data_IF_861710633247
#
_entry.id   IF_861710633247
#
_cell.length_a   1.000
_cell.length_b   1.000
_cell.length_c   1.000
_cell.angle_alpha   90.00
_cell.angle_beta   90.00
_cell.angle_gamma   90.00
#
_symmetry.space_group_name_H-M   'P 1'
#
loop_
_entity.id
_entity.type
_entity.pdbx_description
1 polymer ?
#
# COMPACT_ATOMS: atom_id res chain seq x y z
N UNK A 1 1.08 -28.40 -2.46
CA UNK A 1 0.74 -27.65 -2.81
C UNK A 1 -0.91 -26.87 -2.46
N UNK A 2 -1.36 -26.23 -1.95
CA UNK A 2 -2.53 -25.91 -1.51
C UNK A 2 -3.54 -26.47 -2.43
N UNK A 3 -4.55 -27.67 -2.00
CA UNK A 3 -5.73 -27.83 -2.98
C UNK A 3 -6.97 -26.87 -2.96
N UNK A 4 -7.78 -26.74 -4.03
CA UNK A 4 -8.70 -25.96 -3.87
C UNK A 4 -10.03 -26.33 -3.16
N UNK A 5 -9.83 -26.95 -2.58
CA UNK A 5 -10.58 -27.40 -1.12
C UNK A 5 -10.19 -27.31 -0.02
N UNK A 6 -8.93 -27.29 0.37
CA UNK A 6 -8.15 -26.50 1.69
C UNK A 6 -8.15 -24.82 1.43
N UNK A 7 -8.22 -24.27 -0.22
CA UNK A 7 -8.13 -22.64 0.10
C UNK A 7 -9.74 -22.81 0.15
N UNK A 8 -10.67 -23.04 -0.25
CA UNK A 8 -12.32 -22.62 0.42
C UNK A 8 -11.92 -23.02 2.12
N UNK A 9 -11.67 -23.75 2.64
CA UNK A 9 -12.04 -23.79 3.76
C UNK A 9 -11.05 -23.11 4.73
N UNK A 10 -10.23 -22.03 4.18
CA UNK A 10 -9.51 -20.96 4.45
C UNK A 10 -9.89 -20.08 4.12
N UNK A 11 -10.89 -19.74 3.39
CA UNK A 11 -11.70 -18.60 2.91
C UNK A 11 -12.47 -18.39 3.59
N UNK A 12 -13.26 -19.87 4.13
CA UNK A 12 -14.22 -20.00 5.19
C UNK A 12 -13.44 -19.01 7.02
N UNK A 13 -12.69 -19.70 7.08
CA UNK A 13 -11.94 -19.51 8.29
C UNK A 13 -11.98 -17.79 8.19
N UNK A 14 -11.52 -17.23 6.90
CA UNK A 14 -11.18 -15.78 7.41
C UNK A 14 -12.35 -15.12 7.04
N UNK A 15 -13.34 -15.52 6.29
CA UNK A 15 -14.73 -15.53 6.36
C UNK A 15 -15.72 -14.99 7.94
N UNK A 16 -15.35 -16.28 8.63
CA UNK A 16 -16.03 -16.31 9.90
C UNK A 16 -14.98 -15.30 10.50
N UNK A 17 -13.69 -15.19 10.71
CA UNK A 17 -13.24 -14.02 11.55
C UNK A 17 -14.05 -12.51 11.20
N UNK A 18 -14.27 -12.16 10.54
CA UNK A 18 -15.07 -11.53 9.78
C UNK A 18 -16.50 -10.40 10.10
N UNK A 19 -17.02 -12.41 10.43
CA UNK A 19 -18.67 -12.46 10.73
C UNK A 19 -18.77 -12.36 11.86
N UNK A 20 -17.81 -12.84 13.09
CA UNK A 20 -17.15 -12.33 14.61
C UNK A 20 -17.39 -11.01 14.58
N UNK A 21 -17.26 -10.02 14.04
CA UNK A 21 -17.14 -8.32 14.24
C UNK A 21 -18.87 -8.21 14.03
N UNK A 22 -19.26 -8.84 14.02
CA UNK A 22 -20.67 -8.29 13.91
C UNK A 22 -21.96 -8.48 14.87
N UNK A 23 -22.39 -7.76 15.25
CA UNK A 23 -23.73 -8.20 15.90
C UNK A 23 -24.76 -8.47 15.72
N UNK A 24 -25.03 -8.93 14.97
CA UNK A 24 -25.57 -10.04 14.20
C UNK A 24 -25.06 -11.33 12.84
N UNK A 25 -24.28 -12.11 13.38
CA UNK A 25 -23.16 -13.02 12.64
C UNK A 25 -24.34 -13.44 11.82
N UNK A 26 -24.14 -13.59 9.77
CA UNK A 26 -24.39 -14.17 9.20
C UNK A 26 -24.26 -15.76 9.75
N UNK A 27 -25.48 -16.69 8.82
CA UNK A 27 -25.30 -18.06 9.00
C UNK A 27 -24.14 -17.91 7.38
N UNK A 28 -22.97 -18.98 7.92
CA UNK A 28 -21.56 -19.00 7.08
C UNK A 28 -22.17 -20.57 6.18
N UNK A 29 -22.51 -20.84 5.06
CA UNK A 29 -21.77 -21.71 4.45
C UNK A 29 -20.32 -21.65 3.47
N UNK A 30 -19.80 -22.91 3.60
CA UNK A 30 -18.76 -23.61 2.72
C UNK A 30 -18.94 -22.87 1.49
N UNK A 31 -18.01 -21.65 0.82
CA UNK A 31 -18.35 -21.13 -0.43
C UNK A 31 -17.98 -22.24 -1.40
N UNK A 32 -18.86 -22.37 -2.33
CA UNK A 32 -18.62 -23.47 -3.53
C UNK A 32 -17.48 -23.35 -4.54
N UNK A 33 -17.00 -22.21 -4.99
CA UNK A 33 -15.69 -21.53 -5.90
C UNK A 33 -15.02 -20.07 -5.29
N UNK A 34 -14.41 -19.81 -5.67
CA UNK A 34 -13.24 -18.90 -5.58
C UNK A 34 -14.39 -17.92 -5.18
N UNK A 35 -15.19 -17.40 -6.04
CA UNK A 35 -15.71 -16.19 -6.78
C UNK A 35 -16.90 -16.29 -5.27
N UNK A 36 -17.40 -17.40 -5.11
CA UNK A 36 -18.79 -17.48 -4.04
C UNK A 36 -17.97 -16.89 -2.80
N UNK A 37 -16.64 -16.98 -2.22
CA UNK A 37 -16.12 -16.96 -1.25
C UNK A 37 -15.81 -15.28 -1.38
N UNK A 38 -15.44 -14.65 -2.13
CA UNK A 38 -14.88 -13.22 -2.48
C UNK A 38 -15.85 -12.34 -2.16
N UNK A 39 -16.97 -12.68 -3.22
CA UNK A 39 -18.75 -12.19 -2.38
C UNK A 39 -18.87 -12.65 -1.06
N UNK A 40 -18.96 -13.52 -0.80
CA UNK A 40 -19.15 -13.99 0.59
C UNK A 40 -18.48 -12.71 1.57
N UNK A 41 -17.10 -12.48 1.96
CA UNK A 41 -16.09 -11.72 1.90
C UNK A 41 -16.46 -10.22 2.41
N UNK A 42 -16.81 -9.68 0.98
CA UNK A 42 -16.97 -8.36 0.16
C UNK A 42 -18.87 -8.01 1.22
N UNK A 43 -19.79 -8.86 1.18
CA UNK A 43 -20.75 -9.15 1.76
C UNK A 43 -20.59 -8.84 3.25
N UNK A 44 -20.16 -9.61 3.70
CA UNK A 44 -19.42 -9.43 5.22
C UNK A 44 -18.69 -8.01 5.89
N UNK A 45 -17.90 -7.95 5.10
CA UNK A 45 -17.43 -6.47 4.79
C UNK A 45 -18.05 -5.26 4.96
N UNK A 46 -19.17 -5.52 3.93
CA UNK A 46 -19.92 -3.94 3.77
C UNK A 46 -20.84 -4.05 4.99
N UNK A 47 -21.32 -5.34 5.63
CA UNK A 47 -22.15 -5.40 6.77
C UNK A 47 -21.56 -4.46 8.00
N UNK A 48 -20.31 -4.97 8.28
CA UNK A 48 -19.38 -4.90 9.28
C UNK A 48 -19.15 -3.33 8.92
N UNK A 49 -19.19 -2.33 8.01
CA UNK A 49 -18.87 -1.27 7.69
C UNK A 49 -20.25 -0.15 7.82
N UNK A 50 -21.54 -0.75 7.76
CA UNK A 50 -22.48 -0.01 8.36
C UNK A 50 -22.73 -0.29 9.44
N UNK A 51 -22.93 -1.31 10.09
CA UNK A 51 -22.76 -1.14 11.48
C UNK A 51 -21.83 -0.31 12.52
N UNK A 52 -20.80 -0.48 12.19
CA UNK A 52 -20.01 0.37 12.62
C UNK A 52 -19.81 2.11 12.13
N UNK A 53 -20.25 2.07 11.30
CA UNK A 53 -21.43 3.68 10.62
C UNK A 53 -22.08 4.73 11.65
N UNK A 54 -23.36 2.95 11.89
CA UNK A 54 -24.08 3.33 12.71
C UNK A 54 -23.93 3.42 14.23
N UNK A 55 -23.61 3.11 14.73
CA UNK A 55 -22.35 3.27 16.14
C UNK A 55 -21.92 3.83 16.25
N UNK A 56 -20.91 4.46 15.55
CA UNK A 56 -19.79 6.04 15.46
C UNK A 56 -20.73 7.20 15.25
N UNK A 57 -21.94 6.87 14.42
CA UNK A 57 -22.36 8.30 13.53
C UNK A 57 -22.42 9.67 14.70
N UNK A 58 -22.43 8.94 16.02
CA UNK A 58 -22.79 10.51 17.31
C UNK A 58 -21.34 10.83 17.15
N UNK A 59 -20.43 10.07 16.82
CA UNK A 59 -18.98 10.53 17.43
C UNK A 59 -18.52 11.89 15.71
N UNK A 60 -19.08 11.25 15.24
CA UNK A 60 -18.74 12.02 13.31
C UNK A 60 -19.46 13.12 12.80
N UNK A 61 -21.05 13.08 13.75
CA UNK A 61 -21.54 14.21 13.53
C UNK A 61 -21.27 15.17 14.71
N UNK A 62 -21.91 16.99 14.33
CA UNK A 62 -22.04 17.81 15.19
C UNK A 62 -23.56 17.78 16.27
N UNK A 63 -24.29 16.85 15.46
CA UNK A 63 -25.87 17.06 16.11
C UNK A 63 -25.48 17.03 17.81
N UNK A 64 -24.11 16.35 18.33
CA UNK A 64 -24.76 15.57 19.61
C UNK A 64 -23.39 15.91 20.17
N UNK A 65 -23.18 15.94 21.31
CA UNK A 65 -21.62 15.83 21.90
C UNK A 65 -21.60 14.45 22.60
N UNK A 66 -20.69 13.74 21.95
CA UNK A 66 -20.06 12.56 22.37
C UNK A 66 -20.22 12.62 23.91
N UNK A 67 -21.21 11.61 24.71
CA UNK A 67 -20.88 11.45 25.97
C UNK A 67 -20.15 10.35 25.86
N UNK A 68 -19.69 9.14 24.97
CA UNK A 68 -19.13 7.95 25.31
C UNK A 68 -18.03 8.02 24.15
N UNK A 69 -16.87 7.54 23.90
CA UNK A 69 -16.30 7.26 22.65
C UNK A 69 -16.45 6.19 22.10
N UNK A 70 -16.95 6.43 20.94
CA UNK A 70 -17.26 5.27 20.08
C UNK A 70 -15.88 4.07 20.06
N UNK A 71 -16.02 3.08 19.83
CA UNK A 71 -14.95 1.77 19.08
C UNK A 71 -15.20 0.82 17.86
N UNK A 72 -14.18 0.98 17.82
CA UNK A 72 -14.35 -0.50 16.65
C UNK A 72 -12.90 -1.59 16.74
N UNK A 73 -13.65 -3.06 16.89
CA UNK A 73 -12.61 -3.43 17.92
C UNK A 73 -11.56 -2.89 18.60
N UNK A 74 -10.37 -3.08 18.57
CA UNK A 74 -9.51 -2.75 19.85
C UNK A 74 -9.45 -1.17 19.62
N UNK A 75 -10.14 -0.56 18.35
CA UNK A 75 -9.47 1.32 18.42
C UNK A 75 -10.80 1.72 19.11
N UNK A 76 -10.43 2.88 20.38
CA UNK A 76 -11.13 3.81 20.75
C UNK A 76 -11.09 5.28 19.62
N UNK A 77 -12.18 5.67 19.63
CA UNK A 77 -12.29 7.23 18.86
C UNK A 77 -12.59 8.43 20.07
N UNK A 78 -11.69 9.11 19.60
CA UNK A 78 -12.52 10.55 20.77
C UNK A 78 -12.67 11.33 19.63
N UNK A 79 -13.53 12.35 19.45
CA UNK A 79 -13.49 13.31 18.67
C UNK A 79 -13.91 14.69 19.83
N UNK A 80 -13.07 15.97 18.81
CA UNK A 80 -13.19 16.97 19.57
C UNK A 80 -14.25 17.81 19.50
N UNK A 81 -13.99 19.34 19.27
CA UNK A 81 -14.89 20.38 18.30
C UNK A 81 -15.45 19.99 17.00
N UNK A 82 -14.15 19.58 16.23
CA UNK A 82 -14.12 19.92 14.35
C UNK A 82 -14.21 18.04 14.34
N UNK A 83 -15.04 17.86 12.92
CA UNK A 83 -14.92 16.82 12.72
C UNK A 83 -14.07 15.76 12.69
N UNK A 84 -13.05 16.75 11.42
CA UNK A 84 -11.68 16.63 10.65
C UNK A 84 -10.60 16.32 12.00
N UNK A 85 -10.87 16.48 13.49
CA UNK A 85 -9.87 16.19 14.40
C UNK A 85 -10.22 15.25 15.14
N UNK A 86 -10.94 13.93 14.54
CA UNK A 86 -10.87 12.67 14.79
C UNK A 86 -9.61 12.06 15.49
N UNK A 87 -9.50 11.58 16.83
CA UNK A 87 -8.44 11.09 16.92
C UNK A 87 -8.64 9.20 17.18
N UNK A 88 -7.96 8.11 16.92
CA UNK A 88 -7.84 7.36 17.10
C UNK A 88 -6.98 6.33 17.79
N UNK A 89 -7.53 6.28 18.63
CA UNK A 89 -6.20 4.69 19.72
C UNK A 89 -6.77 3.92 19.30
N UNK A 90 -5.44 2.64 19.67
CA UNK A 90 -5.44 1.13 19.09
C UNK A 90 -4.61 0.56 18.96
N UNK A 91 -4.02 -0.71 18.48
CA UNK A 91 -3.04 -1.23 18.56
C UNK A 91 -1.93 -0.87 17.65
N UNK A 92 -0.55 -0.65 17.71
CA UNK A 92 0.51 -0.10 17.54
C UNK A 92 0.26 -0.78 15.96
N UNK A 93 0.72 0.40 14.60
CA UNK A 93 0.75 -0.23 13.50
C UNK A 93 2.02 -0.83 13.43
N UNK A 94 2.79 -0.87 14.23
CA UNK A 94 4.19 -1.54 13.92
C UNK A 94 4.94 -1.88 15.79
N UNK A 95 4.26 -2.98 15.73
CA UNK A 95 4.57 -3.58 17.25
C UNK A 95 5.74 -3.65 17.87
N UNK A 96 7.14 -3.49 17.08
CA UNK A 96 8.42 -3.91 17.44
C UNK A 96 9.28 -2.77 16.85
N UNK A 97 8.97 -1.30 16.72
CA UNK A 97 9.14 -0.67 16.26
C UNK A 97 10.75 0.09 17.16
N UNK A 98 10.48 0.35 18.51
CA UNK A 98 11.05 0.95 19.88
C UNK A 98 11.40 -0.44 20.44
N UNK A 99 12.40 -0.88 19.64
CA UNK A 99 13.04 -1.88 20.78
C UNK A 99 14.05 -0.83 22.27
N UNK A 100 14.10 -1.67 22.94
CA UNK A 100 14.82 -1.38 24.17
C UNK A 100 16.22 -0.39 23.97
N UNK A 101 17.14 -0.93 22.55
CA UNK A 101 18.01 -0.28 22.40
C UNK A 101 17.89 0.50 21.79
N UNK A 102 16.88 1.36 21.84
CA UNK A 102 16.80 2.36 20.42
C UNK A 102 15.25 2.77 21.02
N UNK A 103 15.41 3.81 22.27
CA UNK A 103 14.13 4.57 22.41
C UNK A 103 13.65 5.66 21.95
N UNK A 104 12.77 5.80 21.44
CA UNK A 104 11.93 6.59 20.73
C UNK A 104 10.56 7.19 21.12
N UNK A 105 9.76 8.33 21.22
CA UNK A 105 9.19 8.63 21.58
C UNK A 105 8.11 8.43 20.00
N UNK A 106 6.95 7.51 19.92
CA UNK A 106 6.47 7.32 18.81
C UNK A 106 5.26 7.71 18.99
N UNK A 107 4.98 8.52 17.66
CA UNK A 107 3.08 8.68 17.32
C UNK A 107 2.60 8.82 16.42
N UNK A 108 1.04 8.00 16.43
CA UNK A 108 -0.06 6.82 15.02
C UNK A 108 -0.52 8.29 14.75
N UNK A 109 -0.43 8.59 13.36
CA UNK A 109 -1.93 9.35 12.62
C UNK A 109 -2.45 8.97 11.77
N UNK A 110 -3.66 8.80 12.03
CA UNK A 110 -4.51 8.34 11.00
C UNK A 110 -5.43 8.91 9.94
N UNK A 111 -5.07 8.63 8.60
CA UNK A 111 -5.61 9.21 7.69
C UNK A 111 -6.51 8.49 6.91
N UNK A 112 -7.40 9.20 6.10
CA UNK A 112 -8.31 8.84 4.96
C UNK A 112 -7.23 7.72 3.61
N UNK A 113 -6.29 7.73 3.52
CA UNK A 113 -5.35 6.91 2.91
C UNK A 113 -3.87 7.35 3.07
N UNK A 114 -2.95 6.25 2.49
CA UNK A 114 -1.61 6.31 2.47
C UNK A 114 -0.93 7.87 1.89
N UNK A 115 -1.27 7.86 0.53
CA UNK A 115 -1.42 9.55 0.07
C UNK A 115 -1.72 10.71 0.84
N UNK A 116 -3.19 10.24 1.41
CA UNK A 116 -3.36 11.91 2.48
C UNK A 116 -2.32 11.98 3.64
N UNK A 117 -1.86 10.82 4.16
CA UNK A 117 -0.42 11.07 5.11
C UNK A 117 0.35 11.27 4.68
N UNK A 118 0.75 11.27 3.59
CA UNK A 118 2.06 12.16 2.84
C UNK A 118 1.63 13.27 2.49
N UNK A 119 0.54 13.86 1.99
CA UNK A 119 0.09 15.10 1.94
C UNK A 119 0.13 16.23 2.88
N UNK A 120 0.00 15.42 3.73
CA UNK A 120 0.04 16.25 5.19
C UNK A 120 1.32 16.11 5.86
N UNK A 121 1.97 15.23 5.87
CA UNK A 121 3.42 15.44 6.64
C UNK A 121 4.38 16.49 4.86
N UNK A 122 4.21 16.35 3.87
CA UNK A 122 5.12 17.24 2.94
C UNK A 122 4.93 18.31 3.32
N UNK A 123 3.54 18.73 2.91
CA UNK A 123 2.78 20.29 3.35
C UNK A 123 2.95 20.88 4.86
N UNK A 124 3.55 19.67 5.74
CA UNK A 124 3.83 20.40 6.93
C UNK A 124 5.01 20.46 7.02
N UNK A 125 5.85 19.68 6.24
CA UNK A 125 7.13 20.15 6.50
C UNK A 125 7.70 21.09 5.23
N UNK A 126 7.06 21.74 4.03
CA UNK A 126 7.30 22.73 3.56
C UNK A 126 6.67 24.20 4.42
N UNK A 127 5.90 24.11 5.37
CA UNK A 127 5.16 24.99 6.08
C UNK A 127 5.92 25.42 7.18
N UNK A 128 6.79 24.10 7.71
CA UNK A 128 7.71 24.92 8.92
C UNK A 128 9.61 25.25 8.60
N UNK A 129 9.29 24.91 7.18
CA UNK A 129 11.05 25.08 6.38
C UNK A 129 11.03 26.09 5.23
N UNK A 130 11.78 26.56 5.15
CA UNK A 130 12.02 27.54 4.14
C UNK A 130 12.10 27.13 2.72
N UNK A 131 12.73 26.21 2.93
CA UNK A 131 12.60 24.82 1.87
C UNK A 131 12.94 23.19 2.19
N UNK A 132 12.37 22.40 1.31
CA UNK A 132 12.62 20.87 1.48
C UNK A 132 13.30 20.66 0.30
N UNK A 133 14.27 19.81 0.63
CA UNK A 133 15.01 18.90 -0.35
C UNK A 133 15.26 17.58 0.27
N UNK A 134 14.04 16.89 -1.37
CA UNK A 134 13.55 15.52 -1.28
C UNK A 134 14.51 14.53 -1.75
N UNK A 135 15.25 13.80 -0.88
CA UNK A 135 16.67 13.10 -1.64
C UNK A 135 15.57 11.11 -1.97
N UNK A 136 15.18 11.46 -3.36
CA UNK A 136 14.38 10.22 -3.62
C UNK A 136 15.14 8.96 -4.00
N UNK A 137 14.71 8.01 -4.67
CA UNK A 137 15.64 6.92 -5.10
C UNK A 137 14.74 7.12 -6.25
N UNK A 138 15.19 6.60 -7.18
CA UNK A 138 14.64 6.23 -9.10
C UNK A 138 13.42 5.55 -9.05
N UNK A 139 12.66 5.92 -9.48
CA UNK A 139 11.63 4.79 -9.59
C UNK A 139 10.80 4.45 -8.78
N UNK A 140 10.91 5.59 -7.83
CA UNK A 140 9.95 5.96 -6.25
C UNK A 140 8.38 6.00 -6.93
N UNK A 141 7.42 5.88 -6.24
CA UNK A 141 5.85 5.93 -6.50
C UNK A 141 5.44 7.41 -7.22
N UNK A 142 5.00 6.69 -8.25
CA UNK A 142 4.34 8.22 -9.31
C UNK A 142 3.44 8.80 -8.80
N UNK A 143 2.71 8.99 -8.02
CA UNK A 143 2.10 9.56 -7.12
C UNK A 143 2.45 10.49 -6.50
N UNK A 144 3.34 9.54 -5.69
CA UNK A 144 4.49 10.25 -4.82
C UNK A 144 5.00 11.76 -5.24
N UNK A 145 5.60 11.40 -6.80
CA UNK A 145 6.09 12.18 -7.76
C UNK A 145 4.99 13.60 -8.17
N UNK A 146 3.96 13.18 -8.41
CA UNK A 146 2.97 13.73 -8.37
C UNK A 146 2.66 14.90 -7.51
N UNK A 147 2.41 14.41 -6.31
CA UNK A 147 2.63 14.97 -5.28
C UNK A 147 3.39 16.07 -4.76
N UNK A 148 5.04 15.67 -5.05
CA UNK A 148 6.20 16.17 -4.84
C UNK A 148 5.75 17.78 -5.79
N UNK A 149 5.57 17.20 -6.92
CA UNK A 149 5.08 18.46 -8.26
C UNK A 149 4.45 19.46 -7.78
N UNK A 150 2.98 19.14 -7.65
CA UNK A 150 2.24 19.89 -7.35
C UNK A 150 2.01 20.80 -6.41
N UNK A 151 2.88 20.49 -4.91
CA UNK A 151 3.36 21.32 -3.79
C UNK A 151 4.48 22.55 -4.06
N UNK A 152 4.65 22.76 -5.46
CA UNK A 152 5.52 23.84 -5.85
C UNK A 152 6.87 23.88 -5.40
N UNK A 153 7.42 25.04 -5.80
CA UNK A 153 8.74 25.84 -5.19
C UNK A 153 9.05 25.48 -3.58
N UNK A 154 8.37 25.02 -2.84
CA UNK A 154 8.42 24.67 -1.41
C UNK A 154 9.53 23.93 -1.22
N UNK A 155 9.35 22.59 -2.00
CA UNK A 155 9.49 21.15 -2.27
C UNK A 155 10.38 21.04 -3.10
N UNK A 156 11.52 20.41 -3.01
CA UNK A 156 12.05 20.06 -4.51
C UNK A 156 12.56 18.53 -4.56
N UNK A 157 12.45 17.38 -5.41
CA UNK A 157 12.93 16.60 -5.38
C UNK A 157 14.23 16.03 -6.38
N UNK A 158 15.41 15.24 -5.52
CA UNK A 158 16.43 15.18 -6.48
C UNK A 158 16.85 13.96 -6.01
N UNK A 159 17.64 13.04 -6.70
CA UNK A 159 18.26 11.30 -6.62
C UNK A 159 19.10 11.64 -5.44
N UNK A 160 18.86 11.28 -4.68
CA UNK A 160 19.92 10.79 -3.35
C UNK A 160 21.41 10.64 -3.66
N UNK A 161 21.56 10.34 -4.74
CA UNK A 161 23.41 10.38 -4.62
C UNK A 161 23.70 11.64 -5.78
N UNK A 162 23.01 12.45 -6.02
CA UNK A 162 23.48 14.12 -6.83
C UNK A 162 23.66 14.97 -5.84
N UNK A 163 22.80 14.17 -4.35
CA UNK A 163 23.25 15.47 -3.04
C UNK A 163 24.01 15.11 -2.11
N UNK A 164 24.66 13.73 -2.14
CA UNK A 164 25.35 13.40 -1.68
C UNK A 164 26.90 14.28 -0.89
N UNK A 165 26.84 14.89 0.12
CA UNK A 165 28.06 15.90 0.60
C UNK A 165 27.71 17.25 0.00
N UNK A 166 26.54 17.29 -0.80
CA UNK A 166 26.31 19.00 -1.25
C UNK A 166 26.48 20.13 -0.17
N UNK A 167 26.82 20.81 0.26
CA UNK A 167 26.70 22.26 0.97
C UNK A 167 25.23 22.70 1.00
N UNK A 168 24.54 22.50 1.96
CA UNK A 168 23.41 22.93 2.42
C UNK A 168 22.86 24.04 2.80
N UNK A 169 21.33 25.30 2.18
CA UNK A 169 21.53 26.17 2.59
C UNK A 169 20.89 26.53 3.65
N UNK A 170 20.91 27.68 4.35
CA UNK A 170 20.63 27.76 5.99
C UNK A 170 18.84 27.59 5.69
N UNK A 171 18.45 27.10 6.76
CA UNK A 171 16.98 26.48 6.32
C UNK A 171 16.61 25.91 5.30
N UNK A 172 16.95 25.06 4.76
CA UNK A 172 16.53 23.87 4.29
C UNK A 172 16.32 22.70 4.82
N UNK A 173 15.17 21.95 4.56
CA UNK A 173 15.44 20.38 5.50
C UNK A 173 15.52 19.49 4.28
N UNK A 174 16.51 19.05 4.93
CA UNK A 174 16.46 17.57 3.92
C UNK A 174 16.48 16.28 4.28
N UNK A 175 15.34 15.45 3.32
CA UNK A 175 14.08 14.33 3.85
C UNK A 175 15.31 13.26 3.08
N UNK A 176 15.46 12.50 3.78
CA UNK A 176 15.43 10.88 2.77
C UNK A 176 13.96 10.25 2.88
N UNK A 177 13.52 10.30 1.16
CA UNK A 177 12.04 9.42 1.28
C UNK A 177 12.85 8.09 0.82
N UNK A 178 12.37 7.25 1.34
CA UNK A 178 11.99 5.57 1.25
C UNK A 178 10.76 5.04 0.48
N UNK A 179 10.98 4.29 -0.15
CA UNK A 179 9.84 3.64 -0.80
C UNK A 179 9.78 2.20 -1.19
N UNK A 180 8.65 1.42 -0.10
CA UNK A 180 8.69 -0.23 -0.81
C UNK A 180 8.86 -0.72 -1.80
N UNK A 181 8.05 -0.05 -3.06
CA UNK A 181 8.17 -0.37 -4.19
C UNK A 181 9.05 -0.34 -5.09
N UNK A 182 10.55 0.32 -4.31
CA UNK A 182 11.99 0.45 -5.24
C UNK A 182 12.84 -0.43 -4.66
N UNK A 183 13.68 -1.51 -5.89
CA UNK A 183 14.15 -2.28 -5.02
C UNK A 183 15.31 -2.57 -4.34
N UNK A 184 15.11 -3.71 -4.02
CA UNK A 184 16.24 -4.07 -3.18
C UNK A 184 17.63 -3.38 -2.94
N UNK A 185 18.42 -3.28 -3.84
CA UNK A 185 19.49 -3.15 -4.00
C UNK A 185 19.79 -1.19 -3.42
N UNK A 186 18.52 -1.18 -3.86
CA UNK A 186 18.15 0.72 -2.70
C UNK A 186 18.62 0.52 -1.26
N UNK A 187 18.53 -0.52 -0.70
CA UNK A 187 18.78 -0.13 0.90
C UNK A 187 20.34 -0.26 0.96
N UNK A 188 21.30 -0.29 0.10
CA UNK A 188 22.65 0.20 0.62
C UNK A 188 22.85 0.85 1.27
N UNK A 189 21.85 2.29 1.15
CA UNK A 189 22.38 3.16 2.18
C UNK A 189 22.19 3.17 2.98
N UNK A 190 21.81 2.16 4.13
CA UNK A 190 21.98 2.24 5.11
C UNK A 190 23.43 1.77 5.46
N UNK A 191 24.36 1.55 5.07
CA UNK A 191 25.80 1.45 5.21
C UNK A 191 26.23 2.77 4.75
N UNK A 192 25.81 4.13 4.55
CA UNK A 192 26.13 5.24 4.57
C UNK A 192 26.16 5.74 5.41
N UNK A 193 27.14 7.24 6.05
CA UNK A 193 27.09 8.04 7.08
C UNK A 193 25.86 8.93 6.93
N UNK A 194 24.82 9.60 7.81
CA UNK A 194 23.79 10.02 7.30
C UNK A 194 23.91 11.69 7.81
N UNK A 195 25.03 12.33 7.61
CA UNK A 195 25.24 13.72 8.38
C UNK A 195 24.55 14.88 8.17
N UNK A 196 23.83 14.79 6.92
CA UNK A 196 22.89 15.94 6.34
C UNK A 196 21.19 15.05 6.11
N UNK A 197 20.92 14.08 6.93
CA UNK A 197 19.20 13.80 6.95
C UNK A 197 18.85 14.44 7.89
N UNK A 198 17.61 15.66 7.66
CA UNK A 198 17.21 15.70 8.98
C UNK A 198 15.76 14.90 9.20
N UNK A 199 15.51 14.31 8.13
CA UNK A 199 14.46 13.05 9.04
C UNK A 199 14.11 12.03 7.51
N UNK A 200 13.85 10.72 8.45
CA UNK A 200 13.29 9.45 7.14
C UNK A 200 11.91 9.71 7.06
N UNK A 201 11.98 9.53 5.58
CA UNK A 201 10.40 9.15 5.33
C UNK A 201 10.70 7.63 4.93
N UNK A 202 9.41 6.43 5.09
CA UNK A 202 9.62 5.61 4.38
C UNK A 202 8.02 5.47 4.30
N UNK A 203 7.73 5.02 3.17
CA UNK A 203 6.85 4.29 2.53
C UNK A 203 6.67 2.72 2.44
N UNK A 204 6.04 2.32 3.91
CA UNK A 204 5.97 0.86 3.91
C UNK A 204 5.01 0.16 3.51
N UNK A 205 3.92 0.43 2.52
CA UNK A 205 2.60 -0.09 1.83
C UNK A 205 3.30 -1.52 1.55
N UNK A 206 3.97 -1.67 0.58
CA UNK A 206 4.81 -2.78 -0.23
C UNK A 206 5.09 -4.00 1.40
N UNK A 207 5.03 -3.73 2.39
CA UNK A 207 5.82 -4.81 3.35
C UNK A 207 4.73 -4.92 4.23
N UNK A 208 4.80 -6.06 4.61
CA UNK A 208 4.03 -6.56 5.43
C UNK A 208 4.34 -5.98 7.07
N UNK A 209 3.55 -5.44 8.17
CA UNK A 209 3.70 -4.75 9.21
C UNK A 209 4.64 -5.06 10.13
N UNK A 210 4.92 -6.41 10.09
CA UNK A 210 6.06 -6.97 10.75
C UNK A 210 7.27 -7.50 9.87
N UNK A 211 7.50 -6.70 8.86
CA UNK A 211 8.49 -6.77 8.19
C UNK A 211 9.78 -6.68 8.93
N UNK A 212 10.49 -7.49 8.63
CA UNK A 212 12.15 -7.27 9.29
C UNK A 212 13.19 -6.34 8.61
N UNK A 213 12.32 -5.86 7.40
CA UNK A 213 12.95 -4.57 7.06
C UNK A 213 12.24 -3.94 6.99
N UNK A 214 11.48 -2.91 7.46
CA UNK A 214 10.69 -2.36 8.01
C UNK A 214 11.83 -2.01 9.69
N UNK A 215 11.55 -2.73 10.36
CA UNK A 215 12.10 -2.98 11.71
C UNK A 215 13.58 -2.36 11.32
N UNK A 216 14.75 -3.09 10.21
CA UNK A 216 15.77 -2.58 9.99
C UNK A 216 16.32 -1.49 9.45
N UNK A 217 15.10 -0.57 8.78
CA UNK A 217 15.45 1.17 8.38
C UNK A 217 15.11 1.40 9.48
N UNK A 218 14.31 1.22 10.13
CA UNK A 218 13.40 2.14 11.38
C UNK A 218 15.00 2.30 12.80
N UNK A 219 15.19 1.48 12.69
CA UNK A 219 16.37 1.16 13.73
C UNK A 219 17.50 1.87 13.39
N UNK A 220 17.80 1.37 12.01
CA UNK A 220 18.73 2.04 11.68
C UNK A 220 19.28 3.75 11.72
N UNK A 221 17.56 4.47 11.20
CA UNK A 221 17.10 5.71 11.38
C UNK A 221 17.41 6.37 12.75
N UNK A 222 16.91 5.62 14.00
CA UNK A 222 16.95 5.84 15.03
C UNK A 222 18.26 6.10 15.88
N UNK A 223 19.00 4.91 15.79
CA UNK A 223 20.64 4.87 15.95
C UNK A 223 21.47 5.71 15.34
N UNK A 224 20.60 6.16 14.32
CA UNK A 224 21.99 7.42 13.36
C UNK A 224 21.47 8.53 14.41
N UNK A 225 20.40 8.68 15.22
CA UNK A 225 19.81 9.90 15.99
C UNK A 225 18.57 10.94 14.96
N UNK A 226 18.54 10.01 13.96
CA UNK A 226 17.26 10.57 13.07
C UNK A 226 15.97 10.42 13.49
N UNK A 227 15.01 11.29 13.42
CA UNK A 227 13.68 10.90 13.16
C UNK A 227 13.66 9.78 12.27
N UNK A 228 12.46 9.03 12.13
CA UNK A 228 11.55 8.21 10.99
C UNK A 228 9.85 8.55 11.04
N UNK A 229 9.62 9.20 9.96
CA UNK A 229 7.72 8.73 9.71
C UNK A 229 7.50 7.47 8.67
N UNK A 230 7.39 7.15 9.36
CA UNK A 230 6.53 5.73 8.45
C UNK A 230 5.19 5.87 7.83
N UNK A 231 4.92 5.98 6.48
CA UNK A 231 3.91 5.91 5.63
C UNK A 231 3.15 5.04 5.36
N UNK A 232 1.56 4.55 5.32
CA UNK A 232 0.91 3.10 5.13
C UNK A 232 -0.47 3.57 4.49
N UNK A 233 -0.61 2.96 2.89
CA UNK A 233 -2.11 2.72 3.09
C UNK A 233 -2.23 1.06 3.70
N UNK A 234 -3.59 1.07 4.40
CA UNK A 234 -3.73 -0.23 4.83
C UNK A 234 -4.58 -0.61 3.91
N UNK A 235 -5.20 -0.30 3.20
CA UNK A 235 -6.37 -0.65 2.01
C UNK A 235 -5.71 -1.79 0.82
N UNK A 236 -4.36 -2.57 1.03
CA UNK A 236 -3.70 -3.22 0.64
C UNK A 236 -3.07 -4.43 1.23
N UNK A 237 -2.33 -4.63 1.94
CA UNK A 237 -2.00 -5.62 2.82
C UNK A 237 -2.63 -5.97 3.82
N UNK A 238 -3.05 -5.33 4.44
CA UNK A 238 -4.06 -5.17 5.72
C UNK A 238 -5.45 -5.30 6.12
N UNK A 239 -6.16 -5.91 4.90
CA UNK A 239 -7.57 -6.18 4.98
C UNK A 239 -8.18 -7.36 4.59
N UNK A 240 -7.05 -8.44 4.23
CA UNK A 240 -7.49 -9.68 4.51
C UNK A 240 -8.10 -9.44 2.61
N UNK A 241 -7.50 -9.11 1.88
CA UNK A 241 -8.02 -9.48 0.60
C UNK A 241 -9.09 -8.43 0.18
N UNK A 242 -10.08 -7.66 0.97
CA UNK A 242 -11.62 -7.22 1.19
C UNK A 242 -10.78 -6.16 0.49
N UNK A 243 -10.39 -5.34 0.78
CA UNK A 243 -10.18 -3.46 0.59
C UNK A 243 -11.16 -3.25 1.45
N UNK A 244 -10.83 -3.29 2.95
CA UNK A 244 -11.74 -3.16 3.66
C UNK A 244 -11.98 -1.49 4.03
N UNK A 245 -11.43 -0.91 4.36
CA UNK A 245 -11.86 0.62 4.16
C UNK A 245 -10.61 1.34 3.33
N UNK A 246 -10.95 2.89 3.28
CA UNK A 246 -9.96 3.98 3.11
C UNK A 246 -9.47 4.35 4.66
N UNK A 247 -8.26 3.92 4.62
CA UNK A 247 -7.12 4.10 5.84
C UNK A 247 -5.77 4.28 5.25
N UNK A 248 -5.28 5.02 5.75
CA UNK A 248 -3.96 5.09 6.20
C UNK A 248 -2.95 5.66 7.74
N UNK A 249 -1.85 5.44 7.39
CA UNK A 249 -1.71 5.92 8.89
C UNK A 249 0.04 6.95 8.36
N UNK A 250 0.59 7.48 9.21
CA UNK A 250 1.45 8.12 9.21
C UNK A 250 2.57 8.02 11.15
N UNK A 251 3.24 7.33 11.57
CA UNK A 251 3.88 6.94 12.29
C UNK A 251 5.30 7.63 12.52
N UNK A 252 5.00 8.52 12.97
CA UNK A 252 6.51 9.48 13.37
C UNK A 252 6.81 8.68 14.81
N UNK A 253 8.32 8.59 14.65
CA UNK A 253 9.06 8.13 16.04
C UNK A 253 10.21 9.00 16.16
N UNK A 254 10.81 9.94 16.87
CA UNK A 254 11.62 10.54 17.16
C UNK A 254 12.66 10.04 18.37
N UNK A 255 14.23 10.14 18.28
CA UNK A 255 14.96 9.13 19.20
C UNK A 255 14.51 9.92 20.74
N UNK A 256 14.98 9.23 21.47
CA UNK A 256 14.83 10.26 23.03
C UNK A 256 16.38 10.32 23.41
N UNK A 257 17.04 9.55 23.50
CA UNK A 257 18.67 9.78 23.25
C UNK A 257 19.21 10.87 22.74
N UNK A 258 20.18 11.79 23.03
CA UNK A 258 20.75 12.40 22.66
C UNK A 258 21.77 12.11 21.77
N UNK A 259 21.44 11.61 20.60
CA UNK A 259 22.29 10.63 19.80
C UNK A 259 23.63 11.83 18.96
N UNK A 260 24.23 11.32 18.60
CA UNK A 260 25.72 12.47 17.51
C UNK A 260 25.01 13.30 16.89
N UNK A 261 23.73 13.48 16.93
CA UNK A 261 22.96 14.81 16.06
C UNK A 261 22.14 14.92 17.00
N UNK A 262 22.27 16.78 16.60
CA UNK A 262 21.11 17.18 17.19
C UNK A 262 19.38 17.13 16.60
N UNK A 263 19.19 16.76 17.24
CA UNK A 263 17.52 17.02 16.64
C UNK A 263 16.75 18.30 15.86
N UNK A 264 16.64 18.70 14.83
CA UNK A 264 15.91 19.84 14.36
C UNK A 264 15.05 19.92 15.69
N UNK A 265 15.03 21.45 15.87
CA UNK A 265 13.47 22.08 16.42
C UNK A 265 12.43 21.74 16.00
N UNK A 266 11.93 22.26 14.77
CA UNK A 266 10.56 21.52 14.43
C UNK A 266 10.15 20.16 14.41
N UNK A 267 11.17 19.10 14.75
CA UNK A 267 10.31 18.25 14.70
C UNK A 267 9.94 17.69 15.98
N UNK A 268 9.78 17.92 17.15
CA UNK A 268 9.53 18.18 18.30
C UNK A 268 8.16 18.42 18.06
N UNK A 269 7.65 19.45 16.98
CA UNK A 269 6.05 19.91 16.96
C UNK A 269 5.49 19.60 15.72
N UNK A 270 6.13 18.52 15.04
CA UNK A 270 6.05 17.87 13.10
C UNK A 270 4.97 17.45 13.99
N UNK A 271 4.80 16.29 14.67
CA UNK A 271 3.12 15.10 15.44
C UNK A 271 2.29 16.00 15.19
N UNK A 272 2.13 17.58 16.16
CA UNK A 272 0.83 18.00 16.63
C UNK A 272 0.58 18.84 15.18
N UNK A 273 1.93 19.43 14.35
CA UNK A 273 1.79 20.24 12.83
C UNK A 273 0.63 19.17 12.13
N UNK A 274 1.51 18.12 11.46
CA UNK A 274 0.63 17.15 10.86
C UNK A 274 -0.65 17.13 11.04
N UNK A 275 -1.20 16.82 12.04
CA UNK A 275 -2.03 16.53 13.20
C UNK A 275 -3.05 17.75 12.48
N UNK A 276 -2.87 19.28 12.83
CA UNK A 276 -3.41 20.21 12.16
C UNK A 276 -3.61 20.33 10.41
N UNK A 277 -2.32 20.04 9.47
CA UNK A 277 -3.05 19.40 8.26
C UNK A 277 -3.70 18.35 8.20
N UNK A 278 -3.30 17.54 8.62
CA UNK A 278 -5.06 16.47 8.36
C UNK A 278 -5.98 17.14 8.60
N UNK A 279 -6.45 17.95 10.07
CA UNK A 279 -7.66 18.55 10.10
C UNK A 279 -7.66 19.58 9.21
N UNK A 280 -7.19 20.44 8.92
CA UNK A 280 -7.28 21.46 8.28
C UNK A 280 -7.70 21.34 6.48
N UNK A 281 -7.20 19.91 6.03
CA UNK A 281 -7.86 19.41 4.62
C UNK A 281 -8.67 18.28 4.76
N UNK A 282 -9.69 17.99 5.84
CA UNK A 282 -10.33 16.93 6.19
C UNK A 282 -10.28 15.43 6.15
N UNK A 283 -8.87 14.95 6.09
CA UNK A 283 -8.59 14.12 5.86
C UNK A 283 -8.36 12.98 6.92
N UNK A 284 -8.64 13.27 7.66
CA UNK A 284 -9.34 12.10 8.84
C UNK A 284 -10.29 11.27 8.40
N UNK A 285 -9.98 10.00 8.95
CA UNK A 285 -10.94 8.58 8.77
C UNK A 285 -11.95 8.56 9.42
N UNK A 286 -12.83 7.90 8.91
CA UNK A 286 -14.16 7.59 9.94
C UNK A 286 -13.67 6.46 10.86
N UNK A 287 -14.76 6.18 11.66
CA UNK A 287 -14.61 5.03 12.59
C UNK A 287 -14.55 3.60 11.69
N UNK A 288 -15.61 4.03 10.74
CA UNK A 288 -15.72 2.93 10.07
C UNK A 288 -15.04 2.33 8.93
N UNK A 289 -13.94 2.98 8.82
CA UNK A 289 -12.59 2.62 7.84
C UNK A 289 -11.92 1.59 8.58
N UNK A 290 -11.50 1.76 9.95
CA UNK A 290 -10.75 0.62 10.67
C UNK A 290 -11.47 -0.88 10.70
N UNK A 291 -10.43 -1.69 10.33
CA UNK A 291 -10.98 -2.86 10.68
C UNK A 291 -10.93 -3.32 12.39
N UNK A 292 -11.98 -3.77 12.54
CA UNK A 292 -12.23 -4.16 13.56
C UNK A 292 -11.19 -5.66 14.00
N UNK A 293 -11.20 -6.21 13.21
CA UNK A 293 -10.36 -7.43 13.53
C UNK A 293 -9.20 -7.63 13.50
N UNK A 294 -8.78 -6.26 13.59
CA UNK A 294 -6.66 -5.95 13.65
C UNK A 294 -6.12 -6.38 15.03
N UNK A 295 -6.55 -7.06 15.99
CA UNK A 295 -6.09 -7.34 16.86
C UNK A 295 -5.97 -8.74 16.90
N UNK A 296 -6.62 -9.31 16.52
CA UNK A 296 -7.12 -10.73 16.17
C UNK A 296 -5.79 -11.48 15.56
N UNK A 297 -5.44 -12.43 16.83
CA UNK A 297 -4.51 -13.10 16.56
C UNK A 297 -4.02 -13.82 15.04
N UNK A 298 -5.69 -14.37 15.15
CA UNK A 298 -6.11 -14.92 13.48
C UNK A 298 -5.87 -13.93 12.58
N UNK A 299 -6.33 -12.49 12.62
CA UNK A 299 -6.06 -12.06 11.58
C UNK A 299 -4.63 -11.66 11.11
N UNK A 300 -3.42 -12.09 12.16
CA UNK A 300 -2.14 -11.76 11.75
C UNK A 300 -1.72 -13.22 11.00
N UNK A 301 -2.29 -14.42 11.72
CA UNK A 301 -2.52 -15.81 11.10
C UNK A 301 -2.38 -15.94 9.69
N UNK A 302 -3.88 -15.59 9.43
CA UNK A 302 -4.18 -15.30 8.34
C UNK A 302 -3.60 -14.72 6.83
N UNK A 303 -3.43 -13.37 7.38
CA UNK A 303 -2.24 -12.13 6.59
C UNK A 303 -1.19 -12.43 6.19
N UNK A 304 -0.30 -12.98 6.95
CA UNK A 304 1.11 -13.85 6.56
C UNK A 304 0.97 -15.18 5.87
N UNK A 305 0.06 -15.79 5.71
CA UNK A 305 -0.42 -17.14 5.26
C UNK A 305 -0.97 -16.76 3.62
N UNK A 306 -1.70 -15.69 3.64
CA UNK A 306 -2.23 -14.75 2.10
C UNK A 306 -1.06 -14.41 1.79
N UNK A 307 -0.55 -13.20 2.52
CA UNK A 307 0.97 -12.78 1.68
C UNK A 307 1.53 -13.87 1.39
N UNK A 308 2.32 -14.62 1.95
CA UNK A 308 3.26 -15.53 1.04
C UNK A 308 3.11 -16.64 0.45
N UNK A 309 1.20 -16.99 -0.14
CA UNK A 309 0.26 -17.14 -0.96
C UNK A 309 0.48 -16.71 -2.28
N UNK A 310 0.60 -14.99 -1.88
CA UNK A 310 0.60 -14.02 -3.07
C UNK A 310 1.81 -13.96 -3.65
N UNK A 311 3.02 -14.08 -2.66
CA UNK A 311 4.39 -13.91 -3.49
C UNK A 311 4.41 -15.07 -4.10
N UNK A 312 4.15 -15.88 -4.10
CA UNK A 312 4.28 -17.62 -4.43
C UNK A 312 4.20 -17.76 -5.74
N UNK A 313 2.73 -17.07 -5.70
CA UNK A 313 2.04 -16.90 -6.90
C UNK A 313 2.14 -16.14 -8.16
N UNK A 314 2.35 -14.99 -7.94
CA UNK A 314 3.00 -14.11 -7.84
C UNK A 314 4.57 -14.37 -9.15
N UNK A 315 5.60 -14.87 -8.41
CA UNK A 315 6.61 -16.02 -8.78
C UNK A 315 6.36 -16.49 -9.79
N UNK A 316 5.12 -17.55 -9.65
CA UNK A 316 4.58 -18.62 -10.27
C UNK A 316 4.03 -18.59 -11.47
N UNK A 317 3.63 -16.64 -11.77
CA UNK A 317 2.87 -15.84 -12.98
C UNK A 317 4.04 -15.55 -13.75
N UNK A 318 4.75 -14.89 -13.30
CA UNK A 318 5.77 -14.65 -13.94
C UNK A 318 6.85 -15.59 -14.62
N UNK A 319 7.40 -16.65 -14.15
CA UNK A 319 7.50 -17.69 -14.98
C UNK A 319 6.88 -18.73 -15.79
N UNK A 320 5.61 -18.25 -16.03
CA UNK A 320 4.65 -19.28 -16.92
C UNK A 320 4.72 -18.18 -18.07
N UNK A 321 4.34 -16.89 -17.62
CA UNK A 321 4.39 -15.56 -18.53
C UNK A 321 5.88 -15.54 -19.42
N UNK A 322 6.64 -15.49 -18.72
CA UNK A 322 8.27 -15.38 -19.48
C UNK A 322 8.77 -16.62 -20.36
N UNK A 323 7.69 -17.85 -20.18
CA UNK A 323 7.90 -18.99 -20.72
C UNK A 323 7.00 -19.03 -22.33
N UNK A 324 6.45 -17.94 -22.22
CA UNK A 324 5.50 -17.92 -23.11
C UNK A 324 6.27 -17.06 -24.27
N UNK A 325 5.96 -17.27 -25.78
CA UNK A 325 6.83 -16.56 -26.63
C UNK A 325 6.55 -15.33 -26.49
N UNK A 326 5.10 -15.71 -26.66
CA UNK A 326 4.28 -13.73 -26.75
C UNK A 326 4.43 -12.74 -25.52
N UNK A 327 5.66 -13.55 -24.95
CA UNK A 327 5.80 -12.95 -23.45
C UNK A 327 7.04 -12.76 -23.47
N UNK A 328 8.05 -13.48 -24.00
CA UNK A 328 9.34 -13.77 -24.04
C UNK A 328 10.13 -12.40 -24.05
N UNK A 329 10.84 -11.95 -22.84
CA UNK A 329 11.94 -10.42 -22.54
C UNK A 329 11.07 -9.40 -22.23
N UNK A 330 9.60 -10.00 -22.15
CA UNK A 330 8.85 -8.50 -21.56
C UNK A 330 8.24 -8.81 -20.24
N UNK A 331 8.51 -9.95 -19.71
CA UNK A 331 8.51 -9.87 -18.14
C UNK A 331 8.88 -9.55 -16.86
N UNK A 332 8.24 -8.75 -16.17
CA UNK A 332 9.41 -8.45 -15.19
C UNK A 332 8.69 -8.46 -13.58
N UNK A 333 9.37 -9.28 -13.20
CA UNK A 333 8.93 -9.23 -11.63
C UNK A 333 8.87 -8.43 -10.33
N UNK A 334 8.17 -8.12 -9.60
CA UNK A 334 8.41 -6.80 -8.89
C UNK A 334 9.22 -7.83 -7.84
N UNK A 335 9.83 -6.68 -6.94
CA UNK A 335 11.45 -7.55 -6.39
C UNK A 335 9.96 -8.16 -4.47
N UNK A 336 9.20 -7.65 -4.60
CA UNK A 336 8.55 -8.00 -3.58
C UNK A 336 7.64 -9.12 -3.72
N UNK A 337 7.55 -9.20 -4.64
CA UNK A 337 7.01 -10.61 -5.67
C UNK A 337 5.18 -10.16 -5.47
N UNK A 338 4.86 -9.13 -5.03
CA UNK A 338 3.39 -8.11 -4.58
C UNK A 338 2.76 -8.30 -6.26
N UNK A 339 3.48 -8.39 -7.47
CA UNK A 339 2.47 -8.20 -8.80
C UNK A 339 3.83 -8.26 -9.89
N UNK A 340 3.82 -8.83 -11.19
CA UNK A 340 3.96 -9.16 -12.47
C UNK A 340 4.12 -8.01 -13.16
N UNK A 341 5.01 -7.39 -13.80
CA UNK A 341 4.58 -6.28 -15.06
C UNK A 341 5.23 -7.24 -16.61
N UNK A 342 3.98 -6.68 -17.65
CA UNK A 342 4.23 -7.53 -19.00
C UNK A 342 4.23 -6.07 -20.00
N UNK A 343 5.52 -5.52 -20.32
CA UNK A 343 5.66 -4.92 -21.51
C UNK A 343 5.20 -5.02 -22.76
N UNK A 344 4.20 -4.79 -23.06
CA UNK A 344 3.72 -5.22 -24.27
C UNK A 344 4.75 -4.68 -25.64
N UNK A 345 4.44 -5.36 -26.76
CA UNK A 345 5.69 -5.05 -28.29
C UNK A 345 5.69 -3.97 -28.29
N UNK A 346 3.91 -3.51 -28.81
CA UNK A 346 4.01 -1.83 -29.21
C UNK A 346 4.08 -1.15 -27.70
N UNK A 347 4.32 0.09 -28.19
CA UNK A 347 4.57 1.48 -27.68
C UNK A 347 2.63 1.75 -27.09
N UNK A 348 2.09 1.15 -26.67
CA UNK A 348 0.56 1.78 -26.32
C UNK A 348 0.38 2.67 -25.44
N UNK A 349 -0.53 3.66 -26.30
CA UNK A 349 -0.68 4.64 -25.50
C UNK A 349 -1.56 4.63 -24.73
N UNK A 350 -1.58 5.40 -23.37
CA UNK A 350 -2.96 4.90 -21.83
C UNK A 350 -3.83 4.47 -22.57
N UNK A 351 -5.09 5.13 -23.77
CA UNK A 351 -6.39 4.51 -23.61
C UNK A 351 -5.96 2.95 -24.13
N UNK A 352 -5.28 2.97 -25.18
CA UNK A 352 -4.61 1.37 -25.35
C UNK A 352 -4.90 0.40 -24.98
N UNK A 353 -3.49 0.95 -23.49
CA UNK A 353 -2.86 0.00 -22.72
C UNK A 353 -4.36 0.00 -21.56
N UNK A 354 -5.18 1.07 -21.21
CA UNK A 354 -6.31 0.52 -20.34
C UNK A 354 -7.50 -0.51 -21.31
N UNK A 355 -7.56 -0.44 -22.56
CA UNK A 355 -8.22 -1.38 -23.42
C UNK A 355 -7.84 -2.75 -23.18
N UNK A 356 -6.46 -2.74 -23.63
CA UNK A 356 -5.78 -4.03 -23.46
C UNK A 356 -6.08 -4.89 -22.14
N UNK A 357 -5.71 -4.24 -20.58
CA UNK A 357 -6.14 -4.25 -19.38
C UNK A 357 -7.35 -4.89 -19.61
N UNK A 358 -8.31 -4.36 -19.88
CA UNK A 358 -9.96 -4.55 -19.82
C UNK A 358 -10.19 -5.96 -20.95
N UNK A 359 -9.81 -5.89 -22.09
CA UNK A 359 -10.16 -6.76 -22.89
C UNK A 359 -9.68 -8.59 -22.13
N UNK A 360 -8.36 -8.34 -21.70
CA UNK A 360 -7.98 -9.48 -20.64
C UNK A 360 -8.59 -10.09 -19.55
N UNK A 361 -9.07 -9.13 -19.11
CA UNK A 361 -10.10 -9.47 -18.02
C UNK A 361 -11.56 -9.89 -18.06
N UNK A 362 -12.10 -9.58 -19.73
CA UNK A 362 -12.92 -10.32 -20.45
C UNK A 362 -12.80 -11.65 -20.64
N UNK A 363 -11.85 -11.52 -21.61
CA UNK A 363 -11.07 -12.96 -22.29
C UNK A 363 -11.23 -14.15 -20.82
N UNK A 364 -10.93 -13.63 -19.64
CA UNK A 364 -10.57 -14.72 -18.18
C UNK A 364 -11.63 -14.55 -17.37
N UNK A 365 -12.72 -14.33 -17.76
CA UNK A 365 -14.41 -14.07 -16.49
C UNK A 365 -14.54 -15.80 -16.86
N UNK A 366 -14.21 -16.82 -17.50
CA UNK A 366 -14.23 -17.69 -17.04
C UNK A 366 -13.12 -19.14 -15.88
N UNK A 367 -12.42 -17.81 -15.89
CA UNK A 367 -10.93 -18.55 -15.23
C UNK A 367 -11.48 -18.92 -13.67
N UNK A 368 -10.22 -20.34 -13.60
CA UNK A 368 -10.42 -20.27 -11.92
C UNK A 368 -10.67 -19.81 -10.65
N UNK A 369 -10.04 -18.59 -11.07
CA UNK A 369 -9.39 -17.85 -10.23
C UNK A 369 -9.78 -16.47 -10.41
N UNK A 370 -10.83 -15.74 -9.79
CA UNK A 370 -11.51 -14.21 -10.17
C UNK A 370 -10.78 -13.70 -11.27
N UNK A 371 -10.82 -13.04 -12.36
CA UNK A 371 -9.74 -11.86 -12.74
C UNK A 371 -10.73 -10.46 -12.83
N UNK A 372 -10.16 -9.46 -12.44
CA UNK A 372 -10.79 -8.32 -12.15
C UNK A 372 -9.56 -6.93 -12.38
N UNK A 373 -10.45 -6.29 -13.34
CA UNK A 373 -9.68 -4.83 -13.72
C UNK A 373 -9.79 -3.76 -12.91
N UNK A 374 -8.60 -3.73 -11.90
CA UNK A 374 -8.39 -3.39 -10.79
C UNK A 374 -7.01 -2.71 -10.74
N UNK A 375 -6.63 -1.42 -9.97
CA UNK A 375 -5.66 -0.40 -9.84
C UNK A 375 -4.92 -1.03 -8.64
N UNK A 376 -4.33 -2.31 -8.09
CA UNK A 376 -4.06 -2.55 -6.62
C UNK A 376 -3.25 -3.77 -6.70
N UNK A 377 -2.95 -4.15 -5.53
CA UNK A 377 -2.73 -5.36 -5.55
C UNK A 377 -2.77 -6.11 -3.87
N UNK A 378 -2.75 -7.23 -3.92
CA UNK A 378 -3.10 -7.83 -2.18
C UNK A 378 -4.87 -8.44 -1.91
N UNK A 379 -5.64 -8.22 -3.19
CA UNK A 379 -6.85 -8.64 -3.13
C UNK A 379 -6.95 -10.04 -3.02
N UNK A 380 -8.37 -10.84 -2.95
CA UNK A 380 -8.74 -12.13 -3.25
C UNK A 380 -8.55 -12.79 -4.56
N UNK A 381 -8.94 -11.59 -5.73
CA UNK A 381 -8.69 -11.83 -7.04
C UNK A 381 -7.53 -11.24 -7.67
N UNK A 382 -7.33 -11.73 -8.93
CA UNK A 382 -6.42 -11.66 -9.76
C UNK A 382 -6.72 -10.27 -10.33
N UNK A 383 -5.57 -9.07 -10.43
CA UNK A 383 -5.92 -7.92 -10.35
C UNK A 383 -5.45 -7.40 -11.68
N UNK A 384 -5.42 -7.21 -13.01
CA UNK A 384 -5.20 -6.53 -13.81
C UNK A 384 -5.10 -5.05 -14.06
N UNK A 385 -4.48 -4.10 -14.73
CA UNK A 385 -4.01 -2.95 -14.42
C UNK A 385 -3.05 -2.48 -15.77
N UNK A 386 -2.94 -1.35 -15.89
CA UNK A 386 -2.04 -0.94 -16.56
C UNK A 386 -1.57 0.47 -15.89
N UNK A 387 -0.38 0.48 -16.34
CA UNK A 387 0.39 1.86 -15.24
C UNK A 387 1.80 2.86 -16.60
N UNK A 388 2.12 3.77 -16.02
CA UNK A 388 3.29 4.40 -17.03
C UNK A 388 4.73 3.99 -15.86
N UNK A 389 5.23 2.78 -16.87
CA UNK A 389 6.70 2.61 -16.05
C UNK A 389 7.39 3.98 -15.81
N UNK A 390 7.94 4.00 -14.40
CA UNK A 390 8.66 5.28 -14.22
C UNK A 390 9.88 5.63 -14.94
N UNK A 391 11.02 4.31 -15.42
CA UNK A 391 12.12 4.35 -16.29
C UNK A 391 12.05 4.49 -17.42
N UNK A 392 11.18 3.33 -17.84
CA UNK A 392 11.12 3.28 -19.38
C UNK A 392 10.26 4.04 -20.17
N UNK A 393 9.14 4.54 -19.18
CA UNK A 393 8.17 5.65 -20.11
C UNK A 393 7.24 5.02 -20.76
N UNK A 394 7.61 3.92 -20.84
CA UNK A 394 6.35 2.77 -21.52
C UNK A 394 4.95 2.32 -20.60
N UNK A 395 3.66 2.08 -21.58
CA UNK A 395 2.62 1.78 -20.57
C UNK A 395 2.94 0.67 -20.27
N UNK A 396 2.70 -0.30 -19.26
CA UNK A 396 3.08 -1.67 -19.34
C UNK A 396 1.22 -2.01 -18.56
N UNK A 397 1.28 -3.02 -18.11
CA UNK A 397 0.23 -4.20 -17.61
C UNK A 397 1.09 -4.44 -16.43
N UNK A 398 0.04 -4.36 -15.29
CA UNK A 398 0.85 -4.45 -13.83
C UNK A 398 -0.05 -5.86 -13.77
N UNK A 399 0.19 -7.29 -13.45
CA UNK A 399 -0.77 -8.47 -13.07
C UNK A 399 -0.24 -8.73 -11.76
N UNK A 400 -0.89 -8.73 -10.85
CA UNK A 400 -1.01 -8.93 -9.28
C UNK A 400 -2.05 -9.69 -9.15
N UNK A 401 -1.27 -11.24 -9.04
CA UNK A 401 -2.17 -12.42 -8.39
C UNK A 401 -2.15 -12.27 -7.21
N UNK A 402 -3.44 -13.08 -7.21
CA UNK A 402 -4.40 -13.64 -5.71
C UNK A 402 -3.60 -14.78 -4.81
N UNK A 403 -4.31 -14.92 -3.52
CA UNK A 403 -3.77 -15.92 -2.70
C UNK A 403 -4.43 -17.68 -3.20
N UNK A 404 -4.99 -17.42 -4.17
CA UNK A 404 -5.27 -18.78 -5.04
C UNK A 404 -4.90 -19.80 -5.22
N UNK A 405 -5.30 -20.90 -5.06
CA UNK A 405 -4.71 -22.11 -5.60
C UNK A 405 -3.47 -21.78 -6.86
N UNK A 406 -2.46 -22.77 -6.67
CA UNK A 406 -1.37 -21.92 -7.55
C UNK A 406 -1.61 -22.84 -9.19
N UNK A 407 -2.49 -23.87 -8.90
CA UNK A 407 -3.35 -24.61 -10.36
C UNK A 407 -4.42 -23.61 -11.29
N UNK A 408 -4.83 -22.76 -9.55
CA UNK A 408 -6.09 -21.67 -10.43
C UNK A 408 -4.82 -20.40 -11.51
N UNK A 409 -4.11 -19.68 -10.61
CA UNK A 409 -2.87 -19.41 -10.77
C UNK A 409 -2.46 -19.69 -12.63
N UNK A 410 -2.02 -20.31 -12.79
CA UNK A 410 -1.27 -21.63 -13.73
C UNK A 410 -2.75 -20.96 -14.79
N UNK A 411 -3.84 -21.34 -14.88
CA UNK A 411 -4.92 -21.61 -15.81
C UNK A 411 -4.65 -20.14 -16.36
N UNK A 412 -4.63 -19.09 -15.30
CA UNK A 412 -5.15 -17.70 -15.64
C UNK A 412 -3.77 -16.92 -16.62
N UNK A 413 -2.31 -17.48 -16.05
CA UNK A 413 -1.14 -17.00 -16.48
C UNK A 413 -1.37 -17.52 -17.86
N UNK A 414 -1.48 -19.16 -18.22
CA UNK A 414 -1.79 -19.38 -19.41
C UNK A 414 -3.01 -18.88 -20.27
N UNK A 415 -4.28 -18.25 -19.70
CA UNK A 415 -4.77 -17.65 -20.20
C UNK A 415 -4.32 -16.63 -20.78
N UNK A 416 -3.92 -15.48 -20.39
CA UNK A 416 -3.42 -14.41 -20.43
C UNK A 416 -2.44 -14.59 -21.30
N UNK A 417 -1.72 -15.76 -21.95
CA UNK A 417 -0.13 -15.66 -22.37
C UNK A 417 -0.91 -15.89 -23.67
N UNK A 418 -1.81 -16.39 -24.01
CA UNK A 418 -2.78 -17.23 -25.12
C UNK A 418 -3.54 -15.80 -25.56
N UNK A 419 -4.08 -15.30 -24.83
CA UNK A 419 -4.87 -13.67 -25.15
C UNK A 419 -3.40 -12.84 -26.36
N UNK A 420 -2.37 -12.75 -25.44
CA UNK A 420 -1.63 -11.90 -25.27
C UNK A 420 -1.13 -12.43 -27.24
N UNK A 421 -0.52 -13.78 -27.34
CA UNK A 421 -0.48 -14.63 -28.54
C UNK A 421 -1.60 -14.06 -29.70
N UNK A 422 -2.41 -14.14 -29.50
CA UNK A 422 -4.16 -14.31 -30.49
C UNK A 422 -3.61 -12.78 -31.29
N UNK A 423 -3.32 -11.62 -30.74
CA UNK A 423 -3.46 -10.57 -31.19
C UNK A 423 -2.29 -9.83 -31.74
N UNK A 424 -1.19 -10.40 -31.41
CA UNK A 424 0.38 -10.01 -32.32
C UNK A 424 -0.26 -11.20 -33.60
N UNK A 425 -0.58 -11.82 -33.39
CA UNK A 425 -1.06 -12.31 -34.92
C UNK A 425 -2.14 -11.95 -35.77
N UNK A 426 -3.03 -10.72 -35.31
CA UNK A 426 -3.64 -9.99 -35.87
C UNK A 426 -3.56 -8.58 -36.27
N UNK A 427 -2.38 -8.13 -35.67
CA UNK A 427 -1.22 -6.99 -36.33
C UNK A 427 -0.57 -7.07 -37.44
N UNK A 428 -0.03 -8.22 -37.36
CA UNK A 428 0.81 -8.56 -38.28
C UNK A 428 0.35 -8.50 -40.25
N UNK A 429 -1.19 -9.57 -40.09
CA UNK A 429 -1.85 -9.49 -41.01
C UNK A 429 -2.29 -7.98 -41.62
N UNK A 430 -2.77 -7.34 -40.84
CA UNK A 430 -3.18 -5.41 -41.16
C UNK A 430 -2.27 -4.73 -41.90
N UNK A 431 -1.28 -5.10 -41.55
CA UNK A 431 0.62 -4.57 -42.62
C UNK A 431 0.24 -5.15 -43.52
N UNK A 432 -0.01 -6.03 -44.14
CA UNK A 432 0.29 -6.65 -45.41
C UNK A 432 -1.09 -6.44 -46.01
N UNK A 433 -1.89 -6.08 -46.08
CA UNK A 433 -3.20 -5.77 -46.50
C UNK A 433 -3.14 -4.58 -47.55
N UNK A 434 -2.12 -3.03 -47.05
CA UNK A 434 -1.91 -1.78 -47.74
C UNK A 434 -0.62 -1.83 -48.20
N UNK A 435 -0.14 -2.64 -48.94
CA UNK A 435 1.25 -2.30 -49.87
C UNK A 435 0.75 -3.21 -50.86
N UNK A 436 -0.73 -3.18 -52.13
CA UNK A 436 -0.64 -3.89 -52.92
C UNK A 436 -2.10 -2.70 -53.70
#
# INVERSE_FOLDING_TARGET
>A
METVEAYLDRKLREAELLNSCLSSPFDLQRPASAAAAIVQKFRIAAAIKVEQAMRSWAVTETARSPAQPASAGAFEFRYGYQRADLRAYGPEVYPSLCAPTSPALQQTIYTSSGMSALAALLTTLSRLNKSVEMLVPQGYYSETRELIESLGAGISAHPWESVCGTRRSRGTARILLLDSSVPAAFFSFLRMPVRDIDLVVFDTTCYWRSSARIRRTARWALQSGLPVALVRSHAKLDCLGIEYGRLGSLVIAVPLEKGRKKVRPWVSDLSAEVRNSVRLFGVAPIPASFPPFWDSPEFERSSVARIAATIRNNRRMARVLSAAPSCAGSVSEFQHGLYVTVMPDDDLSAPGASKLAAELCSDLESAAAPVVHAGSFGFDFVAIEWFSDPVSRRNVLRIAASDAPTSCIDDVAEGIARALSGRLSTTGVASYAMST
#
